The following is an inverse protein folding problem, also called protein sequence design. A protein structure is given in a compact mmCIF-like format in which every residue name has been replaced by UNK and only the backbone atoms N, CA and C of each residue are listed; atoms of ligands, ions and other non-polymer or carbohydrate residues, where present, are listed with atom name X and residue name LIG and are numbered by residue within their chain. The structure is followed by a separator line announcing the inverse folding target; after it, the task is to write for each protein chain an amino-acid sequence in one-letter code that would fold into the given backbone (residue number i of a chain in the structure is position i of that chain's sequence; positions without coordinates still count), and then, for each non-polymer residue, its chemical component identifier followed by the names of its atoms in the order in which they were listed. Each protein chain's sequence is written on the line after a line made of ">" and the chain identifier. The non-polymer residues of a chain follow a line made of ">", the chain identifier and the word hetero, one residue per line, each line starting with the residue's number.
data_IF_366680615820
#
_entry.id   IF_366680615820
#
_cell.length_a   1.000
_cell.length_b   1.000
_cell.length_c   1.000
_cell.angle_alpha   90.00
_cell.angle_beta   90.00
_cell.angle_gamma   90.00
#
_symmetry.space_group_name_H-M   'P 1'
#
loop_
_entity.id
_entity.type
_entity.pdbx_description
1 polymer ?
#
# COMPACT_ATOMS: atom_id res chain seq x y z
N UNK A 1 -15.72 -1.82 5.92
CA UNK A 1 -16.05 -2.16 4.68
C UNK A 1 -15.18 -3.06 3.72
N UNK A 2 -15.54 -4.32 3.55
CA UNK A 2 -15.14 -5.10 2.25
C UNK A 2 -15.10 -3.91 1.01
N UNK A 3 -13.52 -3.82 1.12
CA UNK A 3 -13.40 -3.21 -0.43
C UNK A 3 -13.70 -4.37 -1.45
N UNK A 4 -13.76 -3.39 -2.77
CA UNK A 4 -14.06 -4.14 -3.72
C UNK A 4 -12.73 -4.62 -4.41
N UNK A 5 -12.66 -6.11 -4.84
CA UNK A 5 -11.11 -6.39 -5.36
C UNK A 5 -10.99 -5.29 -6.37
N UNK A 6 -9.68 -5.13 -6.76
CA UNK A 6 -9.41 -4.02 -7.96
C UNK A 6 -9.28 -4.92 -9.32
N UNK A 7 -8.78 -4.84 -10.26
CA UNK A 7 -8.37 -5.28 -11.22
C UNK A 7 -7.33 -6.38 -10.93
N UNK A 8 -7.32 -7.31 -11.35
CA UNK A 8 -6.51 -8.62 -11.44
C UNK A 8 -5.64 -8.41 -12.99
N UNK A 9 -4.13 -8.66 -12.17
CA UNK A 9 -3.62 -8.96 -13.89
C UNK A 9 -2.66 -10.60 -13.84
N UNK A 10 -2.81 -10.94 -12.45
CA UNK A 10 -2.56 -12.50 -12.16
C UNK A 10 -3.62 -13.05 -12.06
N UNK A 11 -3.84 -14.52 -12.97
CA UNK A 11 -4.54 -15.17 -12.28
C UNK A 11 -4.54 -16.38 -11.14
N UNK A 12 -5.83 -17.01 -10.80
CA UNK A 12 -5.70 -17.48 -9.71
C UNK A 12 -4.89 -18.63 -9.17
N UNK A 13 -4.27 -19.07 -10.58
CA UNK A 13 -3.06 -20.43 -10.62
C UNK A 13 -2.00 -19.35 -10.09
N UNK A 14 -1.61 -18.38 -10.60
CA UNK A 14 -0.22 -17.65 -9.84
C UNK A 14 -0.69 -17.38 -8.31
N UNK A 15 -1.57 -16.67 -8.11
CA UNK A 15 -1.74 -16.48 -6.51
C UNK A 15 -1.43 -17.84 -5.95
N UNK A 16 -1.75 -18.59 -6.49
CA UNK A 16 -1.80 -20.05 -5.45
C UNK A 16 -0.82 -20.83 -5.45
N UNK A 17 0.59 -20.33 -6.29
CA UNK A 17 1.48 -21.13 -6.60
C UNK A 17 2.78 -20.46 -5.85
N UNK A 18 2.06 -18.55 -5.68
CA UNK A 18 2.28 -17.96 -4.51
C UNK A 18 2.44 -17.64 -3.30
N UNK A 19 0.87 -18.41 -2.99
CA UNK A 19 0.78 -19.27 -1.51
C UNK A 19 1.31 -20.52 -0.94
N UNK A 20 1.30 -20.99 -2.68
CA UNK A 20 1.99 -22.41 -2.12
C UNK A 20 3.83 -22.54 -2.12
N UNK A 21 4.36 -21.21 -2.44
CA UNK A 21 5.88 -20.76 -2.02
C UNK A 21 6.05 -20.21 -0.68
N UNK A 22 4.62 -20.19 0.01
CA UNK A 22 4.82 -19.15 1.46
C UNK A 22 4.34 -18.01 1.67
N UNK A 23 4.48 -17.31 0.41
CA UNK A 23 3.90 -15.80 0.45
C UNK A 23 2.70 -15.49 1.30
N UNK A 24 2.96 -14.38 2.45
CA UNK A 24 1.74 -13.98 2.84
C UNK A 24 0.42 -13.42 1.91
N UNK A 25 -0.68 -12.99 2.18
CA UNK A 25 -1.91 -12.40 1.44
C UNK A 25 -1.56 -10.82 1.14
N UNK A 26 -0.71 -10.35 2.43
CA UNK A 26 -0.03 -9.08 2.31
C UNK A 26 0.50 -9.12 0.84
N UNK A 27 1.85 -10.21 0.96
CA UNK A 27 2.80 -9.96 -0.44
C UNK A 27 1.81 -10.33 -1.83
N UNK A 28 0.63 -11.16 -1.80
CA UNK A 28 -0.05 -10.86 -2.66
C UNK A 28 -0.74 -9.77 -3.17
N UNK A 29 -0.70 -8.96 -2.61
CA UNK A 29 -1.54 -7.45 -2.85
C UNK A 29 -0.52 -6.85 -3.54
N UNK A 30 1.15 -6.27 -2.70
CA UNK A 30 2.01 -6.36 -3.47
C UNK A 30 2.26 -6.92 -4.73
N UNK A 31 2.51 -8.13 -5.21
CA UNK A 31 2.67 -8.59 -6.43
C UNK A 31 1.63 -8.34 -7.40
N UNK A 32 0.34 -8.36 -7.25
CA UNK A 32 -0.93 -8.13 -7.67
C UNK A 32 -0.62 -6.66 -8.11
N UNK A 33 0.06 -5.55 -7.56
CA UNK A 33 0.45 -4.29 -7.71
C UNK A 33 1.89 -3.79 -8.80
N UNK A 34 2.48 -5.23 -8.58
CA UNK A 34 3.65 -5.31 -9.59
C UNK A 34 3.01 -5.57 -11.01
N UNK A 35 2.11 -6.20 -11.37
CA UNK A 35 1.54 -7.03 -11.99
C UNK A 35 0.63 -5.83 -13.02
N UNK A 36 -0.09 -4.99 -11.90
CA UNK A 36 -0.87 -4.09 -12.51
C UNK A 36 0.27 -3.20 -12.89
N UNK A 37 1.05 -2.47 -12.27
CA UNK A 37 2.28 -1.91 -12.93
C UNK A 37 2.52 -2.22 -14.35
N UNK A 38 3.44 -3.34 -14.49
CA UNK A 38 4.03 -4.16 -15.53
C UNK A 38 2.81 -4.23 -17.14
N UNK A 39 1.79 -4.13 -16.45
CA UNK A 39 0.37 -3.46 -17.62
C UNK A 39 0.03 -2.48 -17.98
N UNK A 40 0.83 -1.59 -17.62
CA UNK A 40 0.84 0.03 -17.65
C UNK A 40 -0.66 0.14 -16.77
N UNK A 41 -1.41 -0.44 -15.88
CA UNK A 41 -2.60 0.13 -14.94
C UNK A 41 -1.75 0.73 -13.64
N UNK A 42 -1.79 1.77 -13.61
CA UNK A 42 -1.36 2.58 -12.13
C UNK A 42 -2.57 2.54 -11.38
N UNK A 43 -3.64 2.79 -12.33
CA UNK A 43 -4.66 2.80 -10.74
C UNK A 43 -5.29 1.45 -10.35
N UNK A 44 -5.03 0.35 -11.05
CA UNK A 44 -5.56 -0.69 -10.27
C UNK A 44 -3.93 -1.70 -9.15
N UNK A 45 -2.56 -0.69 -9.88
CA UNK A 45 -1.34 -0.90 -8.87
C UNK A 45 -1.70 -0.50 -7.57
N UNK A 46 -2.04 1.22 -7.72
CA UNK A 46 -2.27 1.54 -6.33
C UNK A 46 -3.36 1.10 -5.77
N UNK A 47 -4.82 0.69 -5.79
CA UNK A 47 -5.74 0.38 -5.04
C UNK A 47 -5.02 -1.39 -4.99
N UNK A 48 -4.76 -1.93 -5.56
CA UNK A 48 -3.80 -3.39 -5.32
C UNK A 48 -2.91 -3.25 -3.65
N UNK A 49 -1.95 -1.62 -4.13
CA UNK A 49 -0.70 -1.80 -2.77
C UNK A 49 -1.68 -1.17 -2.00
N UNK A 50 -3.12 -0.23 -1.50
CA UNK A 50 -3.75 0.21 -0.76
C UNK A 50 -4.91 -1.22 -0.23
N UNK A 51 -4.69 -2.72 -0.58
CA UNK A 51 -5.07 -3.32 0.46
C UNK A 51 -3.61 -3.79 0.96
N UNK A 52 -3.05 -3.59 0.86
CA UNK A 52 -1.27 -4.10 1.48
C UNK A 52 -1.33 -3.50 2.69
N UNK A 53 -1.23 -4.28 4.30
CA UNK A 53 -0.57 -3.73 5.04
C UNK A 53 0.62 -2.87 5.25
N UNK A 54 1.14 -1.52 4.39
CA UNK A 54 2.35 -1.35 4.78
C UNK A 54 3.05 -1.11 6.11
N UNK A 55 4.39 -0.79 5.98
CA UNK A 55 5.46 -0.55 7.21
C UNK A 55 5.21 1.08 7.22
N UNK A 56 5.30 1.25 8.35
CA UNK A 56 5.08 2.72 8.71
C UNK A 56 5.73 3.75 7.80
N UNK A 57 7.20 3.50 7.23
CA UNK A 57 8.08 4.36 6.62
C UNK A 57 7.71 4.30 5.40
N UNK A 58 6.89 3.29 5.00
CA UNK A 58 6.34 3.49 3.30
C UNK A 58 5.39 4.22 3.31
N UNK A 59 4.70 4.56 4.39
CA UNK A 59 3.16 5.38 4.40
C UNK A 59 3.77 6.91 4.41
N UNK A 60 5.14 6.87 5.18
CA UNK A 60 5.62 8.33 5.49
C UNK A 60 5.84 8.51 3.96
N UNK A 61 6.88 7.90 3.47
CA UNK A 61 7.28 8.06 2.04
C UNK A 61 6.31 8.63 1.10
N UNK A 62 5.32 7.39 0.82
CA UNK A 62 4.29 7.82 0.19
C UNK A 62 3.39 8.88 0.34
N UNK A 63 3.44 9.61 1.45
CA UNK A 63 2.99 11.05 2.05
C UNK A 63 3.38 11.71 1.40
N UNK A 64 4.72 11.96 1.81
CA UNK A 64 5.80 12.60 1.09
C UNK A 64 5.82 12.81 -0.39
N UNK A 65 5.46 11.98 -1.16
CA UNK A 65 5.52 12.15 -2.34
C UNK A 65 4.46 12.46 -3.35
N UNK A 66 3.08 12.06 -2.63
CA UNK A 66 1.48 11.52 -3.42
C UNK A 66 0.42 12.47 -2.15
N UNK A 67 0.97 13.28 -0.84
CA UNK A 67 0.46 14.03 -0.06
C UNK A 67 -0.34 12.80 0.98
N UNK A 68 -1.18 13.71 1.73
CA UNK A 68 -1.96 13.06 2.42
C UNK A 68 -3.09 12.87 2.33
N UNK A 69 -4.06 13.31 1.33
CA UNK A 69 -4.80 13.59 0.37
C UNK A 69 -4.57 11.97 -0.26
N UNK A 70 -4.04 11.68 -0.85
CA UNK A 70 -3.47 10.30 -1.82
C UNK A 70 -3.95 9.33 -0.97
N UNK A 71 -3.72 9.08 0.29
CA UNK A 71 -3.58 8.20 1.03
C UNK A 71 -5.22 7.94 1.49
N UNK A 72 -5.95 9.05 1.74
CA UNK A 72 -6.88 8.88 2.48
C UNK A 72 -8.23 8.37 1.20
N UNK A 73 -7.80 9.11 -0.13
CA UNK A 73 -8.50 8.80 -1.56
C UNK A 73 -8.48 7.25 -1.56
N UNK A 74 -7.46 6.73 -1.54
CA UNK A 74 -7.20 5.47 -1.71
C UNK A 74 -7.47 4.40 -0.89
N UNK A 75 -7.76 5.35 0.92
CA UNK A 75 -8.31 4.28 1.96
C UNK A 75 -6.85 3.50 2.50
N UNK A 76 -5.46 3.62 1.91
CA UNK A 76 -4.11 2.90 2.92
C UNK A 76 -5.10 2.63 4.28
N UNK A 77 -4.21 1.80 4.60
CA UNK A 77 -4.53 1.49 5.90
C UNK A 77 -3.21 1.85 6.43
N UNK A 78 -3.92 2.99 7.38
CA UNK A 78 -2.72 3.51 8.23
C UNK A 78 -2.12 3.29 9.59
N UNK A 79 -2.57 2.24 9.92
CA UNK A 79 -2.62 1.93 11.15
C UNK A 79 -0.51 1.55 12.00
N UNK A 80 -0.30 0.99 11.05
CA UNK A 80 1.17 1.23 11.72
C UNK A 80 1.89 2.41 11.61
N UNK A 81 1.37 3.58 10.78
CA UNK A 81 2.29 4.88 10.77
C UNK A 81 1.31 5.46 11.83
N UNK A 82 0.17 5.38 12.22
CA UNK A 82 -1.09 5.81 13.27
C UNK A 82 0.29 5.08 14.35
N UNK A 83 0.06 4.26 14.88
CA UNK A 83 1.19 3.23 16.24
C UNK A 83 2.51 3.81 16.11
N UNK A 84 3.54 4.03 15.40
CA UNK A 84 4.44 4.88 15.21
C UNK A 84 5.01 6.55 15.14
N UNK A 85 4.10 6.93 14.55
CA UNK A 85 4.05 8.65 14.20
C UNK A 85 3.33 9.29 14.76
N UNK A 86 1.76 8.48 15.11
CA UNK A 86 0.52 9.05 16.14
C UNK A 86 -0.29 9.40 15.00
N UNK A 87 -1.66 9.62 15.33
CA UNK A 87 -2.79 9.20 14.88
C UNK A 87 -2.90 10.86 13.87
N UNK A 88 -2.07 11.60 14.40
CA UNK A 88 -2.20 13.18 13.55
C UNK A 88 -1.09 13.23 12.25
N UNK A 89 -0.56 12.36 12.21
CA UNK A 89 0.69 11.76 11.36
C UNK A 89 0.19 12.97 9.88
N UNK A 90 -0.75 12.39 9.54
CA UNK A 90 -1.19 13.01 7.95
C UNK A 90 -1.55 14.51 8.28
N UNK A 91 -1.72 15.00 9.17
CA UNK A 91 -1.69 16.62 9.10
C UNK A 91 -0.49 17.43 9.51
N UNK A 92 0.75 16.49 10.10
CA UNK A 92 1.74 17.35 10.36
C UNK A 92 3.23 16.95 9.75
N UNK A 93 3.78 17.75 9.85
CA UNK A 93 5.32 17.82 9.56
C UNK A 93 5.88 16.67 10.70
N UNK A 94 6.66 15.61 9.84
CA UNK A 94 7.66 14.59 10.54
C UNK A 94 8.88 14.73 10.31
N UNK A 95 9.81 14.45 11.50
CA UNK A 95 11.17 14.69 10.97
C UNK A 95 11.90 13.37 11.84
N UNK A 96 12.34 12.68 11.43
CA UNK A 96 13.49 11.36 11.74
C UNK A 96 14.98 11.53 11.27
N UNK A 97 15.25 11.55 12.27
CA UNK A 97 17.24 11.93 11.58
C UNK A 97 17.63 12.96 10.89
N UNK A 98 16.77 13.70 11.13
CA UNK A 98 16.95 15.15 10.98
C UNK A 98 16.59 15.74 9.24
N UNK A 99 15.69 14.38 9.01
CA UNK A 99 15.08 14.77 7.42
C UNK A 99 13.43 14.77 7.98
N UNK A 100 13.34 16.04 6.96
CA UNK A 100 11.92 16.25 7.04
C UNK A 100 10.81 15.38 5.68
N UNK A 101 9.78 15.15 6.28
CA UNK A 101 8.83 14.46 5.45
C UNK A 101 7.44 15.28 5.84
#
# INVERSE_FOLDING_TARGET
>A
MKKKLPKSYMTDAEREELRAGGLSQNSIYASESVAATKANDSQAAWEWLAMAELPAHTLLCLRKWRGAQFIRDMEFSTKNADEEYGLDWLDRGIVIGGHHF
#
